data_IF_622875809277
#
_entry.id   IF_622875809277
#
_cell.length_a   1.000
_cell.length_b   1.000
_cell.length_c   1.000
_cell.angle_alpha   90.00
_cell.angle_beta   90.00
_cell.angle_gamma   90.00
#
_symmetry.space_group_name_H-M   'P 1'
#
loop_
_entity.id
_entity.type
_entity.pdbx_description
1 polymer ?
#
# COMPACT_ATOMS: atom_id res chain seq x y z
N UNK A 1 -0.29 -1.75 18.19
CA UNK A 1 -0.53 -0.54 18.07
C UNK A 1 -1.73 -0.36 17.18
N UNK A 2 -2.43 -1.16 16.29
CA UNK A 2 -3.50 -1.21 15.88
C UNK A 2 -4.82 -0.74 17.16
N UNK A 3 -4.93 -2.04 18.17
CA UNK A 3 -5.97 -2.02 19.12
C UNK A 3 -5.81 -0.59 19.87
N UNK A 4 -4.90 0.68 19.60
CA UNK A 4 -5.61 1.69 19.56
C UNK A 4 -6.38 2.69 18.47
N UNK A 5 -6.94 2.09 17.57
CA UNK A 5 -7.60 2.60 16.73
C UNK A 5 -8.71 1.30 16.56
N UNK A 6 -9.34 0.27 16.97
CA UNK A 6 -9.79 -1.02 16.80
C UNK A 6 -9.83 -1.59 18.24
N UNK A 7 -11.22 -2.03 18.56
CA UNK A 7 -11.74 -2.47 19.69
C UNK A 7 -11.67 -3.77 19.45
N UNK A 8 -12.34 -3.82 18.50
CA UNK A 8 -13.36 -5.36 18.28
C UNK A 8 -12.19 -6.45 17.92
N UNK A 9 -12.04 -7.62 18.73
CA UNK A 9 -11.15 -8.50 18.92
C UNK A 9 -11.17 -9.32 17.29
N UNK A 10 -12.38 -9.26 16.52
CA UNK A 10 -12.39 -9.76 15.33
C UNK A 10 -12.11 -9.33 14.14
N UNK A 11 -12.21 -8.11 14.71
CA UNK A 11 -11.52 -6.96 13.34
C UNK A 11 -9.84 -7.16 13.55
N UNK A 12 -9.70 -6.96 14.74
CA UNK A 12 -8.05 -6.88 14.36
C UNK A 12 -7.34 -8.37 14.31
N UNK A 13 -8.16 -9.23 14.48
CA UNK A 13 -7.57 -10.87 14.05
C UNK A 13 -7.49 -10.55 12.04
N UNK A 14 -8.64 -10.46 11.81
CA UNK A 14 -9.13 -10.22 10.77
C UNK A 14 -7.88 -9.38 10.05
N UNK A 15 -7.78 -8.00 10.45
CA UNK A 15 -6.58 -7.50 9.74
C UNK A 15 -5.22 -7.32 9.83
N UNK A 16 -4.75 -8.59 11.17
CA UNK A 16 -3.77 -9.16 10.96
C UNK A 16 -3.22 -10.40 10.22
N UNK A 17 -4.45 -11.28 10.13
CA UNK A 17 -3.93 -11.91 9.50
C UNK A 17 -4.21 -11.95 7.78
N UNK A 18 -4.52 -10.82 7.28
CA UNK A 18 -4.27 -10.66 6.07
C UNK A 18 -3.01 -9.83 5.42
N UNK A 19 -2.99 -10.05 4.36
CA UNK A 19 -1.36 -10.01 3.42
C UNK A 19 -0.75 -8.17 4.37
N UNK A 20 -1.47 -7.74 4.11
CA UNK A 20 -0.84 -6.40 5.00
C UNK A 20 -0.80 -6.06 6.05
N UNK A 21 -1.38 -7.82 7.28
CA UNK A 21 -1.27 -7.48 8.28
C UNK A 21 0.47 -7.56 9.31
N UNK A 22 1.12 -7.81 8.87
CA UNK A 22 2.49 -7.62 9.18
C UNK A 22 3.34 -6.58 9.42
N UNK A 23 2.43 -5.37 8.59
CA UNK A 23 3.26 -4.22 8.41
C UNK A 23 2.13 -3.04 9.00
N UNK A 24 0.64 -3.31 9.23
CA UNK A 24 -0.23 -2.65 10.03
C UNK A 24 -0.13 -2.10 11.11
N UNK A 25 0.58 -2.69 11.81
CA UNK A 25 1.38 -2.11 13.57
C UNK A 25 2.61 -0.89 13.43
N UNK A 26 3.01 -1.26 11.78
CA UNK A 26 3.86 -0.33 11.70
C UNK A 26 3.51 1.32 11.34
N UNK A 27 2.67 0.89 10.27
CA UNK A 27 1.96 1.77 9.48
C UNK A 27 1.26 2.66 10.73
N UNK A 28 0.32 2.01 11.90
CA UNK A 28 -0.32 3.08 12.35
C UNK A 28 0.72 3.57 13.26
N UNK A 29 1.59 3.49 14.03
CA UNK A 29 2.73 3.75 14.73
C UNK A 29 3.39 4.72 13.63
N UNK A 30 3.27 4.58 12.12
CA UNK A 30 3.46 5.93 11.25
C UNK A 30 2.47 7.44 11.41
N UNK A 31 1.34 6.39 11.57
CA UNK A 31 -0.09 7.66 11.29
C UNK A 31 0.61 8.55 12.68
N UNK A 32 0.32 7.82 13.57
CA UNK A 32 0.57 8.99 15.26
C UNK A 32 1.46 9.56 15.20
N UNK A 33 2.17 9.44 15.15
CA UNK A 33 4.02 10.23 14.75
C UNK A 33 3.80 11.42 14.01
N UNK A 34 2.83 11.01 12.58
CA UNK A 34 2.17 12.07 11.74
C UNK A 34 1.13 12.81 12.18
N UNK A 35 0.88 13.09 13.64
CA UNK A 35 -0.27 13.62 13.93
C UNK A 35 -1.65 13.29 13.51
N UNK A 36 -1.99 12.44 13.10
CA UNK A 36 -3.32 11.93 12.25
C UNK A 36 -4.32 11.77 13.23
N UNK A 37 -5.39 12.44 13.12
CA UNK A 37 -6.49 12.05 14.21
C UNK A 37 -6.92 10.74 13.96
N UNK A 38 -7.46 9.77 15.43
CA UNK A 38 -7.70 8.39 15.22
C UNK A 38 -8.60 7.82 14.59
N UNK A 39 -9.97 8.88 14.05
CA UNK A 39 -10.73 8.08 12.92
C UNK A 39 -9.74 8.63 11.71
N UNK A 40 -9.33 9.42 11.30
CA UNK A 40 -8.27 9.02 9.98
C UNK A 40 -7.51 8.06 9.86
N UNK A 41 -6.97 7.94 11.23
CA UNK A 41 -5.61 6.81 10.90
C UNK A 41 -6.69 5.62 10.99
N UNK A 42 -7.82 5.12 11.74
CA UNK A 42 -8.62 4.05 11.47
C UNK A 42 -9.02 4.11 10.17
N UNK A 43 -9.24 5.12 9.10
CA UNK A 43 -9.64 5.27 7.88
C UNK A 43 -8.44 4.39 7.00
N UNK A 44 -7.42 4.93 6.99
CA UNK A 44 -6.06 4.42 6.37
C UNK A 44 -5.66 3.33 6.60
N UNK A 45 -5.65 2.50 7.74
CA UNK A 45 -5.30 1.25 8.04
C UNK A 45 -6.38 0.42 7.79
N UNK A 46 -7.85 0.67 7.46
CA UNK A 46 -8.71 -0.08 6.35
C UNK A 46 -8.12 -0.43 5.17
N UNK A 47 -7.82 1.20 4.39
CA UNK A 47 -7.46 1.27 3.10
C UNK A 47 -6.18 0.39 2.77
N UNK A 48 -4.92 0.73 3.44
CA UNK A 48 -3.98 -0.58 3.87
C UNK A 48 -4.30 -1.82 3.53
N UNK A 49 -5.62 -2.64 4.42
CA UNK A 49 -5.98 -3.85 4.37
C UNK A 49 -6.39 -3.73 3.45
N UNK A 50 -7.41 -3.25 2.66
CA UNK A 50 -7.91 -3.08 1.62
C UNK A 50 -7.06 -3.56 0.20
N UNK A 51 -6.30 -2.67 -0.12
CA UNK A 51 -4.63 -2.85 -0.90
C UNK A 51 -4.03 -3.80 -0.61
N UNK A 52 -3.67 -4.66 0.30
CA UNK A 52 -3.18 -5.83 0.07
C UNK A 52 -4.17 -6.97 -0.43
N UNK A 53 -5.69 -6.94 0.27
CA UNK A 53 -6.21 -7.90 -0.08
C UNK A 53 -6.37 -8.02 -1.91
N UNK A 54 -6.39 -6.62 -2.77
CA UNK A 54 -6.60 -6.76 -3.54
C UNK A 54 -5.26 -7.08 -4.64
N UNK A 55 -4.60 -6.78 -4.11
CA UNK A 55 -3.18 -7.10 -4.45
C UNK A 55 -2.99 -8.69 -4.25
N UNK A 56 -2.70 -9.05 -3.20
CA UNK A 56 -2.82 -10.36 -2.82
C UNK A 56 -3.64 -11.21 -4.29
N UNK A 57 -5.06 -10.94 -4.57
CA UNK A 57 -5.73 -11.29 -5.66
C UNK A 57 -5.15 -11.34 -6.80
N UNK A 58 -4.51 -10.75 -6.87
CA UNK A 58 -3.48 -10.66 -8.20
C UNK A 58 -2.91 -11.42 -8.70
N UNK A 59 -2.33 -12.04 -7.57
CA UNK A 59 -0.98 -12.84 -7.48
C UNK A 59 0.49 -11.58 -7.53
N UNK A 60 0.06 -10.09 -7.80
CA UNK A 60 1.26 -9.26 -7.39
C UNK A 60 2.09 -9.56 -6.20
N UNK A 61 3.33 -9.98 -6.71
CA UNK A 61 4.29 -9.70 -5.46
C UNK A 61 3.84 -7.84 -5.18
N UNK A 62 3.96 -8.19 -3.38
CA UNK A 62 4.42 -6.77 -2.75
C UNK A 62 5.25 -5.49 -3.47
N UNK A 63 6.22 -6.07 -4.16
CA UNK A 63 7.55 -4.69 -4.83
C UNK A 63 6.54 -3.93 -5.67
N UNK A 64 5.56 -4.58 -6.40
CA UNK A 64 4.82 -3.90 -7.60
C UNK A 64 3.10 -3.26 -7.25
N UNK A 65 3.11 -2.39 -6.13
CA UNK A 65 1.72 -2.15 -5.86
C UNK A 65 1.30 -0.96 -6.63
N UNK A 66 0.74 -1.19 -7.48
CA UNK A 66 0.18 -0.59 -8.72
C UNK A 66 -1.36 -0.02 -8.25
N UNK A 67 -1.23 1.17 -7.31
CA UNK A 67 -1.74 1.70 -6.90
C UNK A 67 -3.01 2.52 -8.37
N UNK A 68 -2.64 2.65 -9.60
CA UNK A 68 -4.17 2.59 -10.03
C UNK A 68 -5.11 1.63 -11.06
N UNK A 69 -4.68 0.24 -10.75
CA UNK A 69 -5.32 -0.68 -9.90
C UNK A 69 -6.14 -0.98 -9.34
N UNK A 70 -5.34 -0.87 -7.97
CA UNK A 70 -6.62 -0.67 -6.99
C UNK A 70 -7.29 0.22 -7.09
N UNK A 71 -7.03 1.77 -7.81
CA UNK A 71 -8.25 2.41 -8.11
C UNK A 71 -9.15 1.65 -9.11
N UNK A 72 -9.17 1.02 -10.18
CA UNK A 72 -9.52 0.78 -10.95
C UNK A 72 -10.78 -0.15 -10.34
N UNK A 73 -10.03 -1.16 -9.46
CA UNK A 73 -11.02 -1.78 -8.10
C UNK A 73 -11.91 -1.20 -7.40
N UNK A 74 -11.37 -0.30 -7.06
CA UNK A 74 -12.24 0.68 -6.41
C UNK A 74 -13.96 1.31 -7.10
N UNK A 75 -13.99 1.47 -8.44
CA UNK A 75 -15.26 1.52 -9.44
C UNK A 75 -16.24 0.95 -9.09
N UNK A 76 -16.06 -0.97 -9.01
CA UNK A 76 -16.99 -2.17 -8.78
C UNK A 76 -16.32 -2.59 -7.69
N UNK A 77 -15.72 -2.56 -6.61
CA UNK A 77 -15.51 -3.36 -5.18
C UNK A 77 -16.80 -3.96 -5.19
N UNK A 78 -16.54 -5.10 -4.25
CA UNK A 78 -17.68 -5.69 -3.59
C UNK A 78 -16.86 -6.36 -2.33
N UNK A 79 -15.47 -6.31 -2.09
CA UNK A 79 -14.88 -6.86 -1.09
C UNK A 79 -15.88 -6.09 0.49
N UNK A 80 -15.46 -7.07 1.11
CA UNK A 80 -15.87 -7.01 2.80
C UNK A 80 -15.91 -5.37 3.32
N UNK A 81 -16.82 -4.80 3.75
CA UNK A 81 -16.61 -3.79 4.48
C UNK A 81 -15.73 -3.87 5.74
N UNK A 82 -15.81 -4.84 6.67
CA UNK A 82 -14.29 -4.74 7.27
C UNK A 82 -13.05 -4.44 6.57
N UNK A 83 -13.00 -5.20 5.34
CA UNK A 83 -11.51 -4.41 4.79
C UNK A 83 -11.10 -3.01 4.04
N UNK A 84 -12.25 -2.67 3.28
CA UNK A 84 -12.86 -1.38 2.51
C UNK A 84 -13.42 -0.55 2.34
N UNK A 85 -13.70 0.27 2.18
CA UNK A 85 -14.99 0.78 1.42
C UNK A 85 -15.37 1.61 0.28
N UNK A 86 -16.34 2.41 -0.22
CA UNK A 86 -16.80 3.04 -1.66
C UNK A 86 -15.69 3.71 -1.65
N UNK A 87 -15.11 3.89 -3.22
CA UNK A 87 -14.39 5.16 -3.95
C UNK A 87 -14.56 6.28 -3.34
N UNK A 88 -13.71 6.33 -2.53
CA UNK A 88 -13.64 8.05 -1.94
C UNK A 88 -11.98 8.82 -1.67
N UNK A 89 -11.54 10.00 -1.64
CA UNK A 89 -10.73 10.10 -1.35
C UNK A 89 -9.47 9.80 -0.22
N UNK A 90 -9.94 9.79 0.93
CA UNK A 90 -9.25 8.74 1.93
C UNK A 90 -8.94 7.41 1.86
N UNK A 91 -9.75 6.65 1.16
CA UNK A 91 -8.98 5.57 0.28
C UNK A 91 -8.21 5.45 -0.24
N UNK A 92 -7.98 6.03 -1.56
CA UNK A 92 -6.79 6.38 -2.01
C UNK A 92 -5.56 6.93 -1.19
N UNK A 93 -5.76 7.82 -0.93
CA UNK A 93 -5.11 8.79 -0.05
C UNK A 93 -4.30 7.67 1.10
N UNK A 94 -4.95 6.71 1.42
CA UNK A 94 -4.49 6.05 2.79
C UNK A 94 -3.71 4.85 2.34
N UNK A 95 -4.19 4.85 0.76
CA UNK A 95 -3.12 3.40 0.36
C UNK A 95 -2.09 3.61 0.05
N UNK A 96 -2.30 4.44 -0.72
CA UNK A 96 -0.79 5.86 -1.28
C UNK A 96 0.10 5.89 -0.16
N UNK A 97 -0.39 6.01 1.09
CA UNK A 97 0.71 6.18 2.37
C UNK A 97 1.02 5.03 2.58
N UNK A 98 0.33 4.32 2.46
CA UNK A 98 0.69 2.46 2.84
C UNK A 98 1.93 2.42 2.38
N UNK A 99 1.16 2.27 1.08
CA UNK A 99 2.71 2.30 -0.02
C UNK A 99 3.78 2.71 -0.09
N UNK A 100 4.08 4.20 0.34
CA UNK A 100 5.03 5.06 0.74
C UNK A 100 5.48 4.03 2.39
N UNK A 101 4.47 4.15 3.03
CA UNK A 101 5.62 3.28 4.53
C UNK A 101 6.45 2.12 3.71
N UNK A 102 5.69 0.87 3.10
CA UNK A 102 5.79 -0.14 2.52
C UNK A 102 7.15 0.01 1.66
N UNK A 103 7.19 1.47 1.14
CA UNK A 103 8.88 1.53 0.37
C UNK A 103 9.97 2.14 1.95
N UNK A 104 9.64 2.95 2.56
CA UNK A 104 10.66 3.44 3.63
C UNK A 104 10.94 2.19 4.26
N UNK A 105 10.58 1.22 4.26
CA UNK A 105 10.29 0.24 5.37
C UNK A 105 12.03 -0.93 4.27
N UNK A 106 11.26 -0.48 3.01
CA UNK A 106 11.75 -1.85 2.13
C UNK A 106 11.27 -2.73 1.75
N UNK A 107 10.30 -2.56 2.16
CA UNK A 107 9.37 -3.98 1.73
C UNK A 107 8.63 -3.98 0.27
N UNK A 108 8.35 -2.56 -0.29
CA UNK A 108 8.19 -2.36 -2.14
C UNK A 108 9.23 -1.79 -2.33
N UNK A 109 9.55 -1.78 -3.48
CA UNK A 109 10.35 -0.90 -4.29
C UNK A 109 9.96 0.26 -4.66
N UNK A 110 11.23 1.71 -4.55
CA UNK A 110 10.80 2.91 -5.04
C UNK A 110 10.40 3.07 -6.93
N UNK A 111 9.54 4.03 -7.14
CA UNK A 111 9.42 3.74 -8.74
C UNK A 111 11.01 4.53 -9.15
N UNK A 112 12.26 4.77 -8.46
CA UNK A 112 13.54 4.86 -9.05
C UNK A 112 14.31 4.00 -9.24
N UNK A 113 14.14 3.56 -7.34
CA UNK A 113 14.73 1.95 -8.13
C UNK A 113 14.62 1.32 -8.89
N UNK A 114 13.28 1.00 -9.51
CA UNK A 114 12.58 0.12 -10.44
C UNK A 114 12.95 0.79 -11.95
N UNK A 115 12.89 2.51 -12.07
CA UNK A 115 13.54 2.72 -13.17
C UNK A 115 15.31 2.69 -13.35
N UNK A 116 16.14 2.43 -12.11
CA UNK A 116 17.72 2.59 -12.14
C UNK A 116 17.67 1.15 -12.70
N UNK A 117 16.89 -0.01 -12.57
CA UNK A 117 17.04 -1.55 -12.54
C UNK A 117 16.55 -1.48 -14.00
N UNK A 118 15.65 -1.01 -14.97
CA UNK A 118 15.37 -1.15 -16.17
C UNK A 118 16.06 0.03 -16.87
N UNK A 119 17.71 -0.45 -17.18
CA UNK A 119 18.22 0.59 -17.70
C UNK A 119 17.50 0.93 -19.37
N UNK A 120 16.94 2.71 -19.55
CA UNK A 120 16.38 2.59 -20.43
C UNK A 120 17.30 2.17 -21.42
N UNK A 121 16.88 1.40 -23.19
CA UNK A 121 17.50 1.35 -24.09
C UNK A 121 17.99 2.53 -24.94
N UNK A 122 17.90 3.85 -24.05
CA UNK A 122 18.50 4.77 -24.81
C UNK A 122 19.94 4.88 -24.16
N UNK A 123 19.66 4.70 -22.92
CA UNK A 123 21.32 4.52 -22.01
C UNK A 123 21.98 3.46 -22.45
N UNK A 124 21.66 2.42 -22.98
CA UNK A 124 22.33 1.59 -23.18
C UNK A 124 23.16 1.37 -24.56
N UNK A 125 21.99 2.34 -25.77
CA UNK A 125 22.44 2.59 -26.73
C UNK A 125 23.50 3.71 -26.77
N UNK A 126 23.28 4.64 -25.69
CA UNK A 126 24.51 5.86 -25.48
C UNK A 126 26.10 5.24 -25.01
N UNK A 127 25.54 4.32 -24.18
CA UNK A 127 27.43 3.62 -23.81
C UNK A 127 27.88 2.81 -25.09
N UNK A 128 27.52 2.15 -25.81
CA UNK A 128 27.76 1.73 -26.83
C UNK A 128 28.03 2.66 -27.77
N UNK A 129 27.66 3.96 -28.04
CA UNK A 129 27.95 4.87 -28.80
C UNK A 129 29.07 5.93 -28.49
N UNK A 130 29.29 5.94 -26.95
CA UNK A 130 30.56 6.71 -26.31
C UNK A 130 31.88 5.83 -26.41
N UNK A 131 31.53 4.38 -26.72
CA UNK A 131 32.65 3.61 -26.50
C UNK A 131 32.92 3.05 -28.27
N UNK A 132 32.52 3.49 -29.36
CA UNK A 132 33.08 3.61 -30.71
C UNK A 132 33.49 4.49 -31.31
#
# INVERSE_FOLDING_TARGET
MLETYFSASKLLGHLRSGPSGPYLDGFAAALERQGYSAGTAARYLRAAAHLGHVVARQGAMPNDIDLAVFSEHLRSCRCPRAMGGRRNHHTIFGARLFREHLVEIGVCESAAAALQRAEPCLVAHFKVWLGA
#
